data_IF_762188117963
#
_entry.id   IF_762188117963
#
_cell.length_a   1.000
_cell.length_b   1.000
_cell.length_c   1.000
_cell.angle_alpha   90.00
_cell.angle_beta   90.00
_cell.angle_gamma   90.00
#
_symmetry.space_group_name_H-M   'P 1'
#
loop_
_entity.id
_entity.type
_entity.pdbx_description
1 polymer ?
#
# COMPACT_ATOMS: atom_id res chain seq x y z
N UNK A 1 -9.49 8.73 28.58
CA UNK A 1 -10.18 8.04 27.42
C UNK A 1 -10.28 9.26 26.11
N UNK A 2 -9.05 9.23 26.26
CA UNK A 2 -8.63 10.35 24.72
C UNK A 2 -7.31 9.92 24.20
N UNK A 3 -7.98 8.78 23.58
CA UNK A 3 -6.74 7.82 22.31
C UNK A 3 -7.57 7.91 21.01
N UNK A 4 -8.66 8.19 20.81
CA UNK A 4 -9.21 8.09 19.26
C UNK A 4 -8.72 9.43 18.72
N UNK A 5 -7.68 10.64 18.77
CA UNK A 5 -7.56 11.97 18.21
C UNK A 5 -6.44 11.70 17.78
N UNK A 6 -5.62 11.55 17.97
CA UNK A 6 -3.88 10.89 18.25
C UNK A 6 -3.34 10.01 17.20
N UNK A 7 -4.45 9.18 16.89
CA UNK A 7 -4.31 7.95 16.23
C UNK A 7 -4.75 8.30 14.92
N UNK A 8 -5.43 8.79 14.18
CA UNK A 8 -6.04 9.00 12.94
C UNK A 8 -5.05 10.14 11.88
N UNK A 9 -4.17 10.74 12.43
CA UNK A 9 -3.15 11.79 11.95
C UNK A 9 -2.14 10.86 11.74
N UNK A 10 -1.67 10.25 12.42
CA UNK A 10 -0.69 9.23 12.59
C UNK A 10 -0.43 8.43 11.20
N UNK A 11 -1.88 7.71 11.16
CA UNK A 11 -2.36 6.58 9.71
C UNK A 11 -2.31 7.19 8.69
N UNK A 12 -2.98 8.66 8.58
CA UNK A 12 -2.90 9.06 7.51
C UNK A 12 -1.41 9.51 7.03
N UNK A 13 -0.53 10.12 7.44
CA UNK A 13 0.94 10.14 7.19
C UNK A 13 1.78 8.69 6.99
N UNK A 14 1.61 7.45 7.65
CA UNK A 14 2.18 6.67 7.27
C UNK A 14 1.47 6.20 6.33
N UNK A 15 0.41 6.49 5.85
CA UNK A 15 -0.13 5.93 4.41
C UNK A 15 0.16 6.86 3.09
N UNK A 16 0.60 8.19 3.55
CA UNK A 16 0.90 9.01 2.47
C UNK A 16 2.53 9.10 2.37
N UNK A 17 3.14 8.33 3.39
CA UNK A 17 4.22 8.09 2.89
C UNK A 17 4.97 6.74 2.35
N UNK A 18 3.98 5.71 2.46
CA UNK A 18 4.40 4.92 1.57
C UNK A 18 3.78 5.03 0.12
N UNK A 19 2.78 5.50 0.20
CA UNK A 19 2.22 5.67 -1.04
C UNK A 19 3.44 7.02 -2.15
N UNK A 20 4.09 7.82 -1.41
CA UNK A 20 5.16 8.68 -2.09
C UNK A 20 6.19 7.44 -2.40
N UNK A 21 6.85 6.40 -1.59
CA UNK A 21 7.75 5.38 -1.68
C UNK A 21 7.11 4.86 -3.39
N UNK A 22 5.99 4.43 -3.26
CA UNK A 22 5.21 3.80 -4.53
C UNK A 22 5.78 4.54 -5.49
N UNK A 23 5.17 5.89 -5.16
CA UNK A 23 5.14 7.24 -6.55
C UNK A 23 6.61 7.41 -6.84
N UNK A 24 6.86 7.19 -5.94
CA UNK A 24 8.58 7.57 -6.78
C UNK A 24 9.77 6.58 -7.17
N UNK A 25 8.98 4.89 -7.00
CA UNK A 25 9.84 4.02 -7.76
C UNK A 25 8.96 4.22 -8.93
N UNK A 26 7.98 4.13 -9.28
CA UNK A 26 7.23 4.36 -10.41
C UNK A 26 7.63 5.33 -11.59
N UNK A 27 8.13 6.67 -10.97
CA UNK A 27 8.76 8.12 -11.56
C UNK A 27 10.23 7.39 -11.91
N UNK A 28 10.54 6.61 -11.78
CA UNK A 28 12.32 6.26 -11.74
C UNK A 28 13.35 6.84 -10.87
N UNK A 29 12.50 7.61 -9.86
CA UNK A 29 13.57 8.17 -8.56
C UNK A 29 13.56 7.34 -7.36
N UNK A 30 14.48 6.23 -7.67
CA UNK A 30 15.06 5.45 -6.90
C UNK A 30 15.54 5.84 -5.19
N UNK A 31 15.92 7.22 -5.52
CA UNK A 31 17.00 7.81 -4.40
C UNK A 31 15.90 8.12 -3.49
N UNK A 32 14.83 8.97 -3.87
CA UNK A 32 13.66 9.56 -3.31
C UNK A 32 12.67 8.71 -2.68
N UNK A 33 12.26 7.05 -3.29
CA UNK A 33 11.79 5.89 -2.67
C UNK A 33 12.49 5.67 -1.50
N UNK A 34 14.00 5.62 -1.32
CA UNK A 34 14.91 5.11 -0.49
C UNK A 34 14.96 6.23 0.89
N UNK A 35 14.56 7.58 0.90
CA UNK A 35 14.85 8.48 1.63
C UNK A 35 13.42 8.59 2.49
N UNK A 36 12.44 8.36 1.29
CA UNK A 36 10.65 8.13 2.04
C UNK A 36 10.62 6.82 3.02
N UNK A 37 11.41 5.61 2.46
CA UNK A 37 11.53 4.29 3.50
C UNK A 37 12.31 4.71 4.48
N UNK A 38 13.75 5.51 4.21
CA UNK A 38 13.79 5.44 6.00
C UNK A 38 13.33 6.69 6.82
N UNK A 39 12.51 7.29 5.82
CA UNK A 39 11.64 8.62 7.05
C UNK A 39 10.79 7.57 7.56
N UNK A 40 10.50 6.29 7.71
CA UNK A 40 9.65 5.97 8.96
C UNK A 40 10.20 5.73 9.95
N UNK A 41 9.80 5.88 11.22
CA UNK A 41 10.08 6.18 12.28
C UNK A 41 10.50 4.77 13.30
N UNK A 42 9.94 3.38 12.52
CA UNK A 42 9.81 2.37 13.03
C UNK A 42 9.22 1.33 11.72
N UNK A 43 10.33 0.27 11.84
CA UNK A 43 10.03 -0.64 11.11
C UNK A 43 7.97 -1.38 11.41
N UNK A 44 7.20 -1.45 12.41
CA UNK A 44 6.27 -1.49 12.59
C UNK A 44 4.92 -0.34 11.82
N UNK A 45 5.64 0.69 12.16
CA UNK A 45 5.25 1.87 11.46
C UNK A 45 5.39 2.03 9.90
N UNK A 46 6.40 1.35 9.16
CA UNK A 46 6.37 1.00 8.01
C UNK A 46 5.40 0.23 7.60
N UNK A 47 5.41 -0.95 8.63
CA UNK A 47 4.55 -1.96 8.11
C UNK A 47 3.12 -1.35 8.16
N UNK A 48 2.68 -1.00 9.26
CA UNK A 48 1.50 -0.29 9.15
C UNK A 48 0.89 0.74 8.28
N UNK A 49 1.73 1.60 7.39
CA UNK A 49 1.62 2.81 6.22
C UNK A 49 1.56 1.67 5.22
N UNK A 50 2.16 0.47 4.54
CA UNK A 50 2.01 -0.11 3.73
C UNK A 50 0.59 -1.13 3.92
N UNK A 51 0.26 -1.89 4.68
CA UNK A 51 -0.94 -2.23 5.52
C UNK A 51 -1.88 -1.43 5.13
N UNK A 52 -2.32 -0.57 5.19
CA UNK A 52 -3.22 0.70 5.08
C UNK A 52 -3.39 0.73 3.97
N UNK A 53 -2.50 1.16 3.33
CA UNK A 53 -2.23 1.57 1.84
C UNK A 53 -2.88 0.55 0.88
N UNK A 54 -2.49 -0.61 0.79
CA UNK A 54 -3.31 -1.57 0.10
C UNK A 54 -4.15 -1.83 0.21
N UNK A 55 -4.78 -1.91 1.64
CA UNK A 55 -6.34 -1.76 2.18
C UNK A 55 -6.77 -0.87 1.34
N UNK A 56 -6.90 0.70 1.57
CA UNK A 56 -7.65 1.23 0.66
C UNK A 56 -7.26 1.40 -0.79
N UNK A 57 -6.26 0.96 -1.11
CA UNK A 57 -6.27 0.62 -2.79
C UNK A 57 -7.36 -0.33 -3.42
N UNK A 58 -7.27 -1.40 -2.67
CA UNK A 58 -7.98 -2.58 -2.70
C UNK A 58 -9.47 -2.10 -2.65
N UNK A 59 -10.32 -0.88 -1.68
CA UNK A 59 -11.02 -0.37 -1.57
C UNK A 59 -11.72 0.42 -2.45
N UNK A 60 -10.88 1.00 -2.84
CA UNK A 60 -11.00 1.92 -4.09
C UNK A 60 -11.14 1.14 -5.13
N UNK A 61 -10.34 0.35 -5.68
CA UNK A 61 -10.59 -0.81 -6.74
C UNK A 61 -12.35 -1.65 -6.77
N UNK A 62 -12.33 -2.07 -5.74
CA UNK A 62 -13.54 -2.25 -5.76
C UNK A 62 -14.74 -1.67 -5.46
N UNK A 63 -14.46 0.12 -5.19
CA UNK A 63 -15.90 0.66 -5.38
C UNK A 63 -15.86 1.40 -6.91
N UNK A 64 -14.32 1.49 -7.65
CA UNK A 64 -14.09 1.61 -9.30
C UNK A 64 -15.38 0.48 -10.11
N UNK A 65 -14.88 -0.62 -10.07
CA UNK A 65 -15.13 -1.61 -10.46
C UNK A 65 -16.85 -2.47 -10.37
N UNK A 66 -17.34 -2.09 -9.19
CA UNK A 66 -18.77 -2.56 -8.47
C UNK A 66 -18.21 -4.17 -7.64
N UNK A 67 -17.31 -3.91 -7.63
CA UNK A 67 -16.49 -5.58 -7.09
C UNK A 67 -16.75 -5.49 -5.76
N UNK A 68 -17.03 -6.70 -5.03
CA UNK A 68 -17.03 -6.83 -3.15
C UNK A 68 -14.92 -7.18 -3.37
N UNK A 69 -14.92 -6.89 -2.29
CA UNK A 69 -13.47 -6.96 -1.74
C UNK A 69 -12.89 -8.40 -1.85
N UNK A 70 -13.72 -9.49 -1.96
CA UNK A 70 -13.15 -11.23 -2.18
C UNK A 70 -13.40 -11.37 -3.44
N UNK A 71 -14.02 -10.12 -4.46
CA UNK A 71 -13.66 -10.74 -5.63
C UNK A 71 -12.25 -10.00 -6.46
N UNK A 72 -12.01 -8.97 -5.49
CA UNK A 72 -10.95 -8.04 -5.86
C UNK A 72 -9.86 -9.09 -5.30
N UNK A 73 -9.51 -9.33 -4.21
CA UNK A 73 -8.74 -10.26 -3.74
C UNK A 73 -8.41 -11.80 -4.34
N UNK A 74 -9.52 -12.20 -4.63
CA UNK A 74 -9.36 -13.19 -5.94
C UNK A 74 -8.63 -13.12 -7.00
N UNK A 75 -9.14 -12.24 -7.78
CA UNK A 75 -8.51 -11.53 -8.70
C UNK A 75 -7.10 -11.06 -9.03
N UNK A 76 -6.96 -10.20 -7.84
CA UNK A 76 -5.24 -9.90 -7.37
C UNK A 76 -4.55 -11.50 -6.97
N UNK A 77 -5.07 -12.73 -6.23
CA UNK A 77 -4.45 -13.44 -6.14
C UNK A 77 -4.15 -14.21 -7.28
N UNK A 78 -4.76 -14.49 -8.29
CA UNK A 78 -4.34 -15.19 -9.70
C UNK A 78 -3.83 -14.24 -10.56
N UNK A 79 -3.52 -12.96 -10.59
CA UNK A 79 -2.38 -12.12 -11.17
C UNK A 79 -0.97 -11.93 -10.13
N UNK A 80 -0.82 -12.62 -9.22
CA UNK A 80 -0.06 -12.69 -8.72
C UNK A 80 0.59 -14.35 -8.82
N UNK A 81 -0.21 -15.13 -8.92
CA UNK A 81 0.21 -16.05 -9.47
C UNK A 81 0.80 -16.50 -10.69
N UNK A 82 0.49 -15.35 -11.58
CA UNK A 82 0.69 -15.19 -12.97
C UNK A 82 2.01 -14.95 -13.15
N UNK A 83 2.40 -13.89 -12.00
CA UNK A 83 3.28 -13.09 -11.87
C UNK A 83 4.92 -13.98 -11.58
N UNK A 84 4.56 -14.72 -10.63
CA UNK A 84 5.51 -16.06 -9.96
C UNK A 84 6.09 -16.70 -10.47
N UNK A 85 4.68 -17.04 -11.50
CA UNK A 85 5.24 -18.08 -12.62
C UNK A 85 5.49 -17.72 -14.01
N UNK A 86 6.38 -16.84 -14.73
CA UNK A 86 6.79 -16.42 -15.94
C UNK A 86 6.49 -17.56 -16.79
N UNK A 87 5.77 -17.00 -18.11
CA UNK A 87 5.17 -18.00 -18.74
C UNK A 87 6.93 -18.51 -19.38
N UNK A 88 7.26 -19.46 -19.18
CA UNK A 88 8.52 -19.72 -19.92
C UNK A 88 7.88 -20.43 -21.55
N UNK A 89 7.66 -19.43 -22.13
CA UNK A 89 7.71 -19.71 -23.68
C UNK A 89 8.53 -19.71 -24.14
#
# INVERSE_FOLDING_TARGET
MTGAADSVPVAADLVQRAAGVIAAKRCGDLAGAEELLASFESEQARTLGFYLLADLALSLVGAQTGQSLQEVVRELALVVAETAHPHTA
#
